data_IF_906413976787
#
_entry.id   IF_906413976787
#
_cell.length_a   1.000
_cell.length_b   1.000
_cell.length_c   1.000
_cell.angle_alpha   90.00
_cell.angle_beta   90.00
_cell.angle_gamma   90.00
#
_symmetry.space_group_name_H-M   'P 1'
#
loop_
_entity.id
_entity.type
_entity.pdbx_description
1 polymer ?
#
# COMPACT_ATOMS: atom_id res chain seq x y z
N UNK A 1 0.07 12.85 -5.38
CA UNK A 1 1.98 12.69 -5.82
C UNK A 1 3.11 13.84 -5.21
N UNK A 2 2.90 13.80 -4.26
CA UNK A 2 3.73 14.86 -3.74
C UNK A 2 4.90 13.76 -2.63
N UNK A 3 4.62 13.04 -2.46
CA UNK A 3 5.99 12.27 -1.60
C UNK A 3 7.03 11.92 -3.01
N UNK A 4 6.51 11.13 -3.98
CA UNK A 4 7.29 10.99 -5.03
C UNK A 4 8.26 11.87 -5.25
N UNK A 5 7.54 13.00 -5.94
CA UNK A 5 7.60 14.38 -6.12
C UNK A 5 9.38 14.69 -5.34
N UNK A 6 9.09 14.52 -4.14
CA UNK A 6 9.63 15.04 -2.92
C UNK A 6 11.09 14.46 -2.99
N UNK A 7 10.57 13.02 -2.69
CA UNK A 7 11.81 11.83 -2.44
C UNK A 7 12.88 11.78 -4.47
N UNK A 8 11.98 11.64 -5.21
CA UNK A 8 12.69 11.99 -6.60
C UNK A 8 14.00 13.42 -6.85
N UNK A 9 13.36 14.70 -6.19
CA UNK A 9 14.26 15.68 -5.78
C UNK A 9 15.46 16.10 -4.52
N UNK A 10 14.63 15.10 -3.44
CA UNK A 10 16.07 15.39 -2.79
C UNK A 10 16.93 14.18 -2.11
N UNK A 11 16.86 12.88 -2.54
CA UNK A 11 17.13 11.63 -1.74
C UNK A 11 16.88 10.37 -3.11
N UNK A 12 16.68 10.80 -4.23
CA UNK A 12 16.69 9.79 -5.61
C UNK A 12 18.23 10.24 -6.24
N UNK A 13 19.09 9.72 -6.41
CA UNK A 13 20.67 9.48 -7.48
C UNK A 13 19.89 9.99 -8.74
N UNK A 14 20.91 10.38 -9.45
CA UNK A 14 20.67 10.94 -11.05
C UNK A 14 19.88 9.90 -11.84
N UNK A 15 19.84 8.49 -12.20
CA UNK A 15 19.47 7.69 -12.45
C UNK A 15 18.78 6.55 -11.62
N UNK A 16 18.47 6.87 -10.22
CA UNK A 16 17.80 5.97 -9.81
C UNK A 16 16.38 6.87 -9.81
N UNK A 17 15.59 5.25 -10.77
CA UNK A 17 13.80 5.67 -10.64
C UNK A 17 13.22 5.34 -9.23
N UNK A 18 11.98 6.20 -8.93
CA UNK A 18 11.24 6.50 -8.00
C UNK A 18 9.84 6.22 -8.36
N UNK A 19 9.22 4.82 -7.71
CA UNK A 19 8.09 4.67 -8.06
C UNK A 19 6.76 4.96 -7.00
N UNK A 20 5.49 4.83 -6.91
CA UNK A 20 4.69 5.66 -6.10
C UNK A 20 3.91 4.39 -6.10
N UNK A 21 3.79 3.63 -4.70
CA UNK A 21 2.21 2.53 -4.39
C UNK A 21 1.34 3.13 -3.69
N UNK A 22 -0.20 3.10 -3.88
CA UNK A 22 -0.80 3.34 -3.11
C UNK A 22 -1.55 1.79 -2.41
N UNK A 23 -1.23 1.90 -1.51
CA UNK A 23 -1.87 0.27 -0.63
C UNK A 23 -3.10 0.80 0.39
N UNK A 24 -4.01 0.35 -0.12
CA UNK A 24 -5.22 0.24 0.41
C UNK A 24 -6.44 -1.11 0.67
N UNK A 25 -7.40 -0.83 1.74
CA UNK A 25 -8.48 -1.88 2.18
C UNK A 25 -9.15 -2.20 0.49
N UNK A 26 -9.82 -1.13 0.25
CA UNK A 26 -10.49 -0.94 -1.31
C UNK A 26 -9.80 0.40 -2.03
N UNK A 27 -9.97 0.04 -3.26
CA UNK A 27 -9.61 1.23 -4.69
C UNK A 27 -10.80 1.86 -5.11
N UNK A 28 -11.31 2.98 -4.61
CA UNK A 28 -12.48 3.31 -5.63
C UNK A 28 -12.32 3.58 -7.02
N UNK A 29 -13.04 3.86 -7.59
CA UNK A 29 -12.83 3.97 -9.52
C UNK A 29 -12.63 5.00 -9.71
N UNK A 30 -12.69 5.99 -8.66
CA UNK A 30 -12.56 7.54 -9.02
C UNK A 30 -10.77 7.62 -8.74
N UNK A 31 -10.68 6.81 -7.91
CA UNK A 31 -8.86 6.95 -8.05
C UNK A 31 -8.12 5.92 -8.73
N UNK A 32 -8.56 4.76 -9.22
CA UNK A 32 -8.16 4.21 -10.39
C UNK A 32 -8.33 4.62 -11.29
N UNK A 33 -9.64 5.78 -12.17
CA UNK A 33 -9.22 6.63 -13.07
C UNK A 33 -8.13 7.73 -12.90
N UNK A 34 -8.40 8.06 -11.76
CA UNK A 34 -7.32 9.46 -11.39
C UNK A 34 -5.78 8.86 -11.60
N UNK A 35 -5.57 7.86 -10.97
CA UNK A 35 -4.09 6.81 -11.07
C UNK A 35 -3.78 6.92 -12.81
N UNK A 36 -5.06 6.24 -13.60
CA UNK A 36 -4.83 5.80 -15.08
C UNK A 36 -4.07 6.80 -15.72
N UNK A 37 -4.22 7.99 -15.69
CA UNK A 37 -2.97 9.21 -16.07
C UNK A 37 -1.54 9.25 -15.86
N UNK A 38 -1.40 8.40 -14.48
CA UNK A 38 -0.45 8.41 -13.80
C UNK A 38 0.68 7.49 -13.20
N UNK A 39 1.69 6.85 -14.65
CA UNK A 39 2.31 5.95 -15.37
C UNK A 39 3.36 5.26 -14.40
N UNK A 40 3.92 5.95 -13.19
CA UNK A 40 4.79 5.79 -12.08
C UNK A 40 3.95 5.11 -10.82
N UNK A 41 2.79 5.27 -10.69
CA UNK A 41 2.00 5.03 -9.83
C UNK A 41 1.46 3.43 -10.04
N UNK A 42 1.22 2.17 -8.74
CA UNK A 42 0.88 1.17 -8.66
C UNK A 42 0.10 1.51 -7.22
N UNK A 43 -1.36 0.59 -8.28
CA UNK A 43 -2.56 0.74 -6.76
C UNK A 43 -2.15 -1.26 -6.07
N UNK A 44 -2.65 -1.16 -4.87
CA UNK A 44 -2.84 -2.54 -4.76
C UNK A 44 -3.87 -2.58 -3.11
N UNK A 45 -4.79 -3.16 -3.32
CA UNK A 45 -5.72 -3.84 -2.64
C UNK A 45 -5.19 -4.64 -1.44
N UNK A 46 -5.49 -4.32 -0.20
CA UNK A 46 -4.64 -5.35 0.96
C UNK A 46 -5.94 -5.76 1.57
N UNK A 47 -5.99 -7.35 1.63
CA UNK A 47 -6.63 -8.10 2.41
C UNK A 47 -6.03 -9.01 3.84
N UNK A 48 -6.77 -8.53 5.02
CA UNK A 48 -6.35 -8.78 6.39
C UNK A 48 -6.94 -10.36 6.84
N UNK A 49 -6.80 -11.05 6.52
CA UNK A 49 -7.03 -12.66 7.59
C UNK A 49 -6.73 -12.79 8.60
N UNK A 50 -7.87 -13.23 9.47
CA UNK A 50 -7.35 -13.69 10.60
C UNK A 50 -8.57 -14.82 10.88
N UNK A 51 -7.16 -15.52 11.64
CA UNK A 51 -8.27 -16.86 12.50
C UNK A 51 -7.11 -17.09 13.65
N UNK A 52 -8.62 -17.61 14.21
CA UNK A 52 -8.90 -17.55 15.92
C UNK A 52 -8.29 -19.22 16.08
N UNK A 53 -7.25 -19.47 17.30
CA UNK A 53 -7.61 -20.74 17.46
C UNK A 53 -7.75 -20.43 18.86
N UNK A 54 -8.87 -21.91 19.82
CA UNK A 54 -9.20 -21.55 21.00
C UNK A 54 -8.07 -22.33 21.51
N UNK A 55 -7.74 -21.76 22.89
CA UNK A 55 -6.89 -21.88 24.22
C UNK A 55 -7.67 -22.88 25.31
N UNK A 56 -7.32 -24.06 25.26
CA UNK A 56 -7.60 -25.47 26.26
C UNK A 56 -7.23 -24.45 27.95
N UNK A 57 -7.90 -23.62 28.64
CA UNK A 57 -7.51 -23.54 29.96
C UNK A 57 -7.65 -24.79 30.89
N UNK A 58 -6.40 -25.84 31.11
CA UNK A 58 -6.05 -26.65 32.06
C UNK A 58 -6.35 -25.69 33.05
N UNK A 59 -7.23 -26.45 33.86
CA UNK A 59 -7.32 -26.26 35.59
C UNK A 59 -7.95 -25.33 36.19
N UNK A 60 -9.54 -25.73 36.13
CA UNK A 60 -10.07 -24.89 36.57
C UNK A 60 -11.46 -25.99 36.95
N UNK A 61 -11.49 -27.23 37.63
CA UNK A 61 -12.40 -27.73 38.10
C UNK A 61 -13.12 -27.84 39.63
#
# INVERSE_FOLDING_TARGET
MRYVAWIRKHQADPNQQVRGIIVAREISEDLLLACSLIPDVKLYEYQLSLSLKEIQREGLA
#
